data_IF_740288717997
#
_entry.id   IF_740288717997
#
_cell.length_a   1.000
_cell.length_b   1.000
_cell.length_c   1.000
_cell.angle_alpha   90.00
_cell.angle_beta   90.00
_cell.angle_gamma   90.00
#
_symmetry.space_group_name_H-M   'P 1'
#
loop_
_entity.id
_entity.type
_entity.pdbx_description
1 polymer ?
#
# COMPACT_ATOMS: atom_id res chain seq x y z
N UNK A 1 37.43 3.70 8.33
CA UNK A 1 36.64 4.71 7.59
C UNK A 1 35.99 3.72 7.04
N UNK A 2 33.94 3.75 6.79
CA UNK A 2 33.68 3.49 6.36
C UNK A 2 33.53 3.00 4.58
N UNK A 3 33.47 2.06 4.20
CA UNK A 3 33.31 2.19 2.79
C UNK A 3 32.61 2.80 1.46
N UNK A 4 31.38 2.75 2.51
CA UNK A 4 29.97 3.21 1.44
C UNK A 4 29.13 3.78 2.62
N UNK A 5 28.31 4.59 2.70
CA UNK A 5 26.95 5.57 3.15
C UNK A 5 26.05 4.79 2.80
N UNK A 6 24.93 4.37 3.35
CA UNK A 6 23.91 4.54 3.62
C UNK A 6 22.99 5.77 4.41
N UNK A 7 21.70 6.30 3.94
CA UNK A 7 21.01 7.25 4.18
C UNK A 7 19.47 6.48 4.52
N UNK A 8 19.13 7.01 5.58
CA UNK A 8 17.37 6.77 5.56
C UNK A 8 17.36 8.40 5.50
N UNK A 9 16.14 8.57 4.36
CA UNK A 9 14.94 9.81 4.25
C UNK A 9 14.12 9.96 4.98
N UNK A 10 13.25 9.21 5.64
CA UNK A 10 12.63 9.51 6.45
C UNK A 10 12.06 7.93 7.23
N UNK A 11 11.59 7.46 8.20
CA UNK A 11 11.23 6.63 8.93
C UNK A 11 10.02 6.69 9.57
N UNK A 12 8.83 5.89 9.63
CA UNK A 12 7.96 5.51 10.49
C UNK A 12 8.14 4.39 12.18
N UNK A 13 9.48 3.34 11.73
CA UNK A 13 9.60 2.62 12.56
C UNK A 13 9.84 3.09 13.65
N UNK A 14 9.88 2.01 15.39
CA UNK A 14 9.99 2.75 16.12
C UNK A 14 11.32 2.97 16.16
N UNK A 15 12.77 2.34 15.71
CA UNK A 15 14.10 2.60 15.86
C UNK A 15 14.28 1.94 14.19
N UNK A 16 15.77 1.92 13.92
CA UNK A 16 16.44 1.24 12.59
C UNK A 16 17.89 0.15 13.24
N UNK A 17 17.63 -0.12 14.11
CA UNK A 17 18.69 -0.45 14.98
C UNK A 17 19.20 -2.07 13.92
N UNK A 18 18.25 -2.34 13.29
CA UNK A 18 18.22 -3.89 12.30
C UNK A 18 18.76 -3.47 11.38
N UNK A 19 18.79 -2.46 10.39
CA UNK A 19 19.34 -1.67 9.56
C UNK A 19 20.74 -0.89 10.02
N UNK A 20 20.61 -0.78 11.05
CA UNK A 20 22.03 0.11 11.33
C UNK A 20 22.73 -1.50 11.45
N UNK A 21 22.43 -2.05 12.20
CA UNK A 21 23.40 -3.44 12.47
C UNK A 21 23.72 -4.21 11.12
N UNK A 22 22.93 -4.69 10.27
CA UNK A 22 23.23 -4.65 9.21
C UNK A 22 23.97 -4.25 8.08
N UNK A 23 24.08 -2.45 7.91
CA UNK A 23 25.02 -1.97 7.15
C UNK A 23 26.05 -2.18 7.92
N UNK A 24 26.38 -1.60 8.94
CA UNK A 24 28.03 -1.47 9.59
C UNK A 24 28.49 -3.04 9.44
N UNK A 25 27.83 -4.26 9.75
CA UNK A 25 28.19 -5.35 9.25
C UNK A 25 28.64 -5.57 7.70
N UNK A 26 28.33 -4.98 7.13
CA UNK A 26 29.11 -4.94 5.32
C UNK A 26 30.31 -3.54 4.89
N UNK A 27 30.59 -3.26 6.15
CA UNK A 27 31.15 -2.12 6.25
C UNK A 27 30.67 -0.60 5.57
N UNK A 28 29.37 -0.28 6.38
CA UNK A 28 28.37 1.02 5.52
C UNK A 28 28.67 1.98 6.99
N UNK A 29 28.27 2.72 6.93
CA UNK A 29 27.48 3.70 7.62
C UNK A 29 26.22 4.17 7.51
N UNK A 30 25.80 4.37 8.65
CA UNK A 30 24.03 4.83 8.23
C UNK A 30 23.72 5.66 8.93
N UNK A 31 23.60 6.97 7.98
CA UNK A 31 22.72 8.59 8.44
C UNK A 31 21.05 8.54 8.10
N UNK A 32 20.49 8.68 9.63
CA UNK A 32 19.59 8.56 9.47
C UNK A 32 18.92 10.33 9.52
N UNK A 33 17.70 10.41 8.68
CA UNK A 33 17.09 12.07 8.60
C UNK A 33 15.88 11.57 8.94
N UNK A 34 14.92 12.89 8.83
CA UNK A 34 13.26 12.95 8.45
C UNK A 34 13.38 13.81 7.65
N UNK A 35 13.57 14.27 6.88
CA UNK A 35 13.61 15.41 5.68
C UNK A 35 12.34 15.17 5.32
N UNK A 36 11.89 16.55 5.02
CA UNK A 36 10.37 17.23 4.61
C UNK A 36 10.78 18.02 3.61
N UNK A 37 12.17 18.28 2.57
CA UNK A 37 12.25 18.68 1.74
C UNK A 37 13.00 18.28 0.75
N UNK A 38 13.19 18.20 -0.09
CA UNK A 38 14.73 18.16 -1.35
C UNK A 38 15.67 18.72 -0.97
N UNK A 39 15.83 20.06 -0.29
CA UNK A 39 17.25 20.08 0.11
C UNK A 39 17.68 19.80 1.18
N UNK A 40 16.94 19.35 2.17
CA UNK A 40 17.00 18.88 3.37
C UNK A 40 17.91 17.20 3.03
N UNK A 41 17.36 16.58 2.36
CA UNK A 41 17.62 15.53 1.51
C UNK A 41 18.55 14.94 1.34
N UNK A 42 19.04 16.78 0.14
CA UNK A 42 20.44 16.59 -0.61
C UNK A 42 21.27 16.72 0.29
N UNK A 43 21.22 17.82 1.49
CA UNK A 43 22.15 18.42 2.52
C UNK A 43 22.96 16.37 3.17
N UNK A 44 21.84 15.94 3.53
CA UNK A 44 21.80 14.50 4.05
C UNK A 44 23.03 13.62 3.05
N UNK A 45 22.18 13.36 1.40
CA UNK A 45 22.96 12.54 1.06
C UNK A 45 23.72 12.75 -0.28
N UNK A 46 24.42 14.28 -0.47
CA UNK A 46 24.88 14.38 -1.12
C UNK A 46 26.11 13.95 -1.46
N UNK A 47 26.33 13.16 -0.63
CA UNK A 47 27.70 11.67 -0.67
C UNK A 47 27.38 10.34 -0.29
N UNK A 48 26.25 9.95 0.25
CA UNK A 48 25.69 9.04 0.02
C UNK A 48 25.51 7.88 -0.99
N UNK A 49 25.92 6.42 -1.27
CA UNK A 49 26.03 5.45 -1.98
C UNK A 49 24.11 5.03 -2.54
N UNK A 50 23.70 4.23 -1.05
CA UNK A 50 22.07 4.13 -1.32
C UNK A 50 21.63 5.04 0.08
N UNK A 51 19.76 4.41 -0.38
CA UNK A 51 18.86 5.33 0.16
C UNK A 51 18.14 4.96 0.50
N UNK A 52 17.74 4.32 1.77
CA UNK A 52 16.05 4.22 2.21
C UNK A 52 15.27 4.84 2.38
N UNK A 53 14.26 4.70 2.21
CA UNK A 53 12.95 5.86 1.32
C UNK A 53 11.89 5.17 2.55
N UNK A 54 10.47 5.89 2.79
CA UNK A 54 9.79 5.49 3.23
C UNK A 54 8.36 5.64 3.05
N UNK A 55 7.91 7.28 3.42
CA UNK A 55 7.03 7.82 2.91
C UNK A 55 7.28 9.47 1.98
N UNK A 56 8.60 9.79 2.15
CA UNK A 56 9.30 11.21 1.95
C UNK A 56 9.17 11.07 0.35
N UNK A 57 8.70 12.09 -0.13
CA UNK A 57 8.81 12.34 -1.91
C UNK A 57 8.27 13.05 -2.50
N UNK A 58 8.15 13.34 -3.82
CA UNK A 58 8.72 12.42 -4.42
C UNK A 58 10.43 12.43 -4.31
N UNK A 59 11.22 11.22 -4.53
CA UNK A 59 12.74 11.09 -4.72
C UNK A 59 12.80 11.18 -6.13
N UNK A 60 12.95 12.60 -6.51
CA UNK A 60 13.01 12.92 -7.93
C UNK A 60 14.07 13.65 -8.88
N UNK A 61 14.47 14.28 -9.85
CA UNK A 61 15.34 14.46 -10.53
C UNK A 61 16.30 15.31 -9.74
N UNK A 62 15.74 16.92 -8.77
CA UNK A 62 16.42 17.20 -8.00
C UNK A 62 17.10 16.45 -7.46
N UNK A 63 17.11 15.46 -6.97
CA UNK A 63 17.62 15.06 -5.90
C UNK A 63 18.89 14.29 -6.28
N UNK A 64 18.55 13.51 -7.52
CA UNK A 64 19.48 12.64 -8.17
C UNK A 64 20.79 13.24 -8.41
N UNK A 65 19.94 14.55 -9.12
CA UNK A 65 21.18 15.61 -9.33
C UNK A 65 21.97 16.01 -8.03
N UNK A 66 21.63 16.41 -7.27
CA UNK A 66 21.89 17.00 -6.04
C UNK A 66 22.93 15.64 -5.12
N UNK A 67 22.80 14.33 -5.37
CA UNK A 67 23.31 13.46 -4.92
C UNK A 67 24.03 12.01 -6.22
N UNK A 68 25.04 12.92 -6.30
CA UNK A 68 25.64 12.52 -7.49
C UNK A 68 26.49 10.81 -7.14
N UNK A 69 26.82 10.49 -6.23
CA UNK A 69 27.19 8.97 -5.91
C UNK A 69 25.66 8.24 -5.90
N UNK A 70 25.05 8.16 -5.31
CA UNK A 70 23.70 7.92 -5.35
C UNK A 70 24.29 6.32 -6.43
N UNK A 71 23.38 5.06 -6.35
CA UNK A 71 23.27 3.96 -6.95
C UNK A 71 21.90 3.34 -6.93
N UNK A 72 21.42 3.40 -5.63
CA UNK A 72 20.21 2.74 -5.46
C UNK A 72 19.33 3.50 -4.61
N UNK A 73 18.41 3.58 -5.01
CA UNK A 73 17.07 3.88 -3.59
C UNK A 73 16.19 2.54 -3.10
N UNK A 74 15.78 2.30 -1.89
CA UNK A 74 15.13 0.93 -1.65
C UNK A 74 13.97 2.12 -0.89
N UNK A 75 12.57 1.62 -1.23
CA UNK A 75 11.31 1.97 -0.74
C UNK A 75 11.17 1.05 0.01
N UNK A 76 10.76 1.38 1.33
CA UNK A 76 10.38 0.17 2.55
C UNK A 76 9.01 0.17 2.55
N UNK A 77 8.69 -0.84 1.26
CA UNK A 77 6.77 -0.59 1.12
C UNK A 77 7.06 -1.41 -0.30
N UNK A 78 5.57 -1.73 -0.71
CA UNK A 78 5.24 -2.28 -1.74
C UNK A 78 4.92 -0.91 -2.92
N UNK A 79 3.98 -0.14 -2.30
CA UNK A 79 4.36 1.06 -3.31
C UNK A 79 5.24 2.06 -3.61
N UNK A 80 5.64 2.57 -4.82
CA UNK A 80 6.65 3.07 -4.70
C UNK A 80 6.83 4.47 -5.52
N UNK A 81 5.25 5.21 -5.38
CA UNK A 81 5.07 6.21 -5.66
C UNK A 81 5.73 7.26 -5.58
N UNK A 82 6.60 7.63 -4.39
CA UNK A 82 7.99 8.29 -3.67
C UNK A 82 8.62 8.46 -4.42
N UNK A 83 8.88 7.59 -5.54
CA UNK A 83 10.11 7.46 -6.07
C UNK A 83 9.77 7.69 -7.52
N UNK A 84 10.57 9.02 -8.07
CA UNK A 84 10.52 9.00 -9.58
C UNK A 84 11.18 8.29 -10.04
N UNK A 85 10.57 6.88 -10.74
CA UNK A 85 11.68 5.65 -11.61
C UNK A 85 12.27 6.31 -12.92
N UNK A 86 11.49 6.88 -13.61
CA UNK A 86 12.24 7.34 -14.76
C UNK A 86 13.35 8.73 -14.42
N UNK A 87 13.18 9.63 -13.50
CA UNK A 87 13.99 9.92 -13.11
C UNK A 87 15.10 9.31 -12.68
N UNK A 88 15.30 8.13 -11.88
CA UNK A 88 15.75 7.57 -11.05
C UNK A 88 16.90 6.58 -12.78
N UNK A 89 16.05 6.11 -13.16
CA UNK A 89 16.91 5.71 -14.76
C UNK A 89 17.91 6.55 -15.33
N UNK A 90 17.27 7.54 -15.44
CA UNK A 90 18.04 9.06 -16.69
C UNK A 90 19.26 9.39 -15.85
N UNK A 91 19.41 9.40 -14.41
CA UNK A 91 20.44 9.66 -13.17
C UNK A 91 21.63 7.65 -13.13
N UNK A 92 20.97 6.90 -13.58
CA UNK A 92 21.60 5.29 -13.48
C UNK A 92 21.32 4.72 -12.49
N UNK A 93 20.56 5.64 -11.46
CA UNK A 93 20.46 5.04 -10.04
C UNK A 93 18.65 3.45 -10.03
N UNK A 94 19.34 2.79 -9.31
CA UNK A 94 18.22 1.64 -9.41
C UNK A 94 17.26 1.81 -8.04
N UNK A 95 15.92 2.06 -8.79
CA UNK A 95 15.09 1.60 -7.74
C UNK A 95 14.68 0.50 -7.36
N UNK A 96 13.97 0.14 -6.16
CA UNK A 96 13.99 -1.14 -5.53
C UNK A 96 12.81 -0.94 -4.74
N UNK A 97 12.25 -1.96 -4.59
CA UNK A 97 10.76 -1.95 -3.31
C UNK A 97 10.77 -3.26 -2.75
N UNK A 98 10.09 -3.68 -1.84
CA UNK A 98 9.82 -4.64 -1.08
C UNK A 98 8.13 -5.28 -1.39
N UNK A 99 8.09 -6.44 -2.64
CA UNK A 99 6.91 -6.25 -3.32
C UNK A 99 5.52 -7.16 -2.48
N UNK A 100 6.08 -7.95 -1.34
CA UNK A 100 5.47 -8.70 -0.88
C UNK A 100 5.20 -8.84 0.81
N UNK A 101 6.05 -8.03 1.27
CA UNK A 101 5.70 -8.06 2.78
C UNK A 101 4.88 -8.04 3.52
N UNK A 102 3.80 -7.26 3.09
CA UNK A 102 2.42 -7.19 4.06
C UNK A 102 1.26 -7.41 3.44
N UNK A 103 1.10 -8.56 2.15
CA UNK A 103 0.06 -9.13 1.30
C UNK A 103 -1.11 -9.37 2.18
N UNK A 104 -0.99 -10.20 3.14
CA UNK A 104 -1.13 -10.76 4.48
C UNK A 104 -2.09 -9.69 5.80
N UNK A 105 -1.10 -8.68 5.84
CA UNK A 105 -1.93 -7.65 6.38
C UNK A 105 -2.18 -6.80 6.15
N UNK A 106 -2.37 -6.19 4.69
CA UNK A 106 -3.31 -4.90 4.22
C UNK A 106 -4.36 -5.85 4.00
N UNK A 107 -4.53 -7.11 3.53
CA UNK A 107 -5.98 -8.01 2.92
C UNK A 107 -7.05 -7.95 4.41
N UNK A 108 -6.06 -8.03 5.68
CA UNK A 108 -6.45 -8.51 6.73
C UNK A 108 -7.47 -7.68 7.41
N UNK A 109 -6.46 -6.16 6.84
CA UNK A 109 -6.94 -4.91 7.50
C UNK A 109 -8.12 -4.67 7.11
N UNK A 110 -8.31 -4.67 5.33
CA UNK A 110 -9.00 -4.35 4.59
C UNK A 110 -10.61 -5.30 5.14
N UNK A 111 -10.56 -6.32 4.97
CA UNK A 111 -11.27 -7.58 6.12
C UNK A 111 -11.98 -6.70 7.27
N UNK A 112 -11.23 -6.25 7.97
CA UNK A 112 -11.13 -5.78 9.35
C UNK A 112 -12.70 -4.42 9.25
N UNK A 113 -11.78 -3.75 8.32
CA UNK A 113 -12.64 -2.77 8.14
C UNK A 113 -13.79 -3.16 7.65
N UNK A 114 -14.14 -3.59 6.56
CA UNK A 114 -15.41 -4.34 6.04
C UNK A 114 -16.29 -5.14 6.59
N UNK A 115 -15.58 -5.68 7.79
CA UNK A 115 -16.68 -6.16 8.79
C UNK A 115 -16.84 -5.15 10.07
N UNK A 116 -15.72 -4.24 10.37
CA UNK A 116 -16.37 -3.07 11.47
C UNK A 116 -17.36 -2.35 10.74
N UNK A 117 -17.41 -1.90 9.42
CA UNK A 117 -18.25 -1.46 8.64
C UNK A 117 -20.00 -2.02 8.92
N UNK A 118 -19.88 -3.21 8.33
CA UNK A 118 -21.04 -4.24 7.89
C UNK A 118 -21.72 -4.55 9.12
N UNK A 119 -20.74 -4.80 10.54
CA UNK A 119 -20.99 -5.16 11.78
C UNK A 119 -21.37 -3.91 12.54
N UNK A 120 -21.67 -2.47 12.53
CA UNK A 120 -21.48 -1.40 13.19
C UNK A 120 -20.66 -1.89 14.37
N UNK A 121 -19.57 -2.24 14.46
CA UNK A 121 -18.55 -2.69 15.58
C UNK A 121 -17.95 -1.31 16.23
N UNK A 122 -17.93 -0.09 15.27
CA UNK A 122 -17.19 1.20 16.12
C UNK A 122 -18.42 1.77 16.71
N UNK A 123 -19.25 1.71 16.09
CA UNK A 123 -20.89 2.52 16.62
C UNK A 123 -21.02 1.75 18.18
N UNK A 124 -21.09 0.28 18.04
CA UNK A 124 -21.65 -0.59 19.15
C UNK A 124 -20.53 -0.24 20.12
N UNK A 125 -18.91 0.21 19.80
CA UNK A 125 -17.94 0.08 20.91
C UNK A 125 -18.33 1.77 21.56
N UNK A 126 -18.65 2.63 20.66
CA UNK A 126 -18.77 3.71 21.63
C UNK A 126 -20.23 4.20 21.74
N UNK A 127 -21.38 3.29 21.47
CA UNK A 127 -22.47 3.04 22.68
C UNK A 127 -22.22 2.89 23.77
N UNK A 128 -21.51 1.43 23.72
CA UNK A 128 -21.25 0.76 25.25
C UNK A 128 -20.24 1.96 25.99
N UNK A 129 -19.47 2.19 25.60
CA UNK A 129 -18.97 3.19 26.32
C UNK A 129 -19.20 4.31 26.70
N UNK A 130 -20.59 5.20 26.29
CA UNK A 130 -21.05 6.31 27.07
C UNK A 130 -22.43 5.65 27.60
N UNK A 131 -22.34 4.23 28.02
CA UNK A 131 -23.14 3.61 29.03
C UNK A 131 -24.87 3.56 28.67
N UNK A 132 -24.88 3.19 27.03
CA UNK A 132 -26.08 2.93 26.01
C UNK A 132 -25.66 1.62 26.10
N UNK A 133 -27.07 0.79 25.60
CA UNK A 133 -27.11 -0.54 25.43
C UNK A 133 -28.38 -0.84 24.55
N UNK A 134 -28.12 -1.86 23.67
CA UNK A 134 -29.51 -1.98 22.76
C UNK A 134 -28.94 -2.17 21.23
N UNK A 135 -29.90 -2.55 20.75
CA UNK A 135 -29.90 -2.76 18.57
C UNK A 135 -30.19 -1.86 18.12
N UNK A 136 -31.21 -1.28 18.87
CA UNK A 136 -32.35 -0.64 17.68
C UNK A 136 -31.38 0.93 17.49
N UNK A 137 -30.36 1.84 18.30
CA UNK A 137 -29.37 2.31 17.92
C UNK A 137 -28.39 2.12 16.48
N UNK A 138 -28.12 1.23 16.29
CA UNK A 138 -27.13 0.31 16.20
C UNK A 138 -27.85 -0.15 13.96
N UNK A 139 -29.17 -0.19 14.13
CA UNK A 139 -30.03 -0.64 12.94
C UNK A 139 -29.91 0.16 11.43
N UNK A 140 -29.63 0.16 10.29
CA UNK A 140 -29.59 -1.70 9.75
C UNK A 140 -28.53 -1.91 10.13
N UNK A 141 -28.63 -3.64 10.67
CA UNK A 141 -27.02 -4.00 10.79
C UNK A 141 -27.08 -5.27 9.22
N UNK A 142 -25.96 -5.14 8.71
CA UNK A 142 -25.98 -5.71 7.72
C UNK A 142 -25.58 -7.28 7.62
N UNK A 143 -26.60 -8.11 6.77
CA UNK A 143 -26.24 -9.67 6.57
C UNK A 143 -24.68 -9.53 5.24
N UNK A 144 -23.64 -9.92 6.02
CA UNK A 144 -22.49 -9.92 4.57
C UNK A 144 -22.27 -11.14 4.22
N UNK A 145 -23.12 -12.53 4.17
CA UNK A 145 -23.47 -13.44 3.52
C UNK A 145 -24.22 -13.09 2.40
N UNK A 146 -23.95 -13.82 1.23
CA UNK A 146 -24.94 -13.10 -0.13
C UNK A 146 -25.02 -11.93 -0.58
N UNK A 147 -23.83 -10.98 0.64
CA UNK A 147 -22.94 -9.44 -0.76
C UNK A 147 -22.64 -10.00 -1.72
N UNK A 148 -22.50 -8.73 -2.90
CA UNK A 148 -21.26 -8.81 -3.89
C UNK A 148 -20.31 -8.03 -3.19
N UNK A 149 -18.96 -8.36 -3.12
CA UNK A 149 -17.84 -7.78 -2.79
C UNK A 149 -16.93 -7.06 -3.97
N UNK A 150 -16.40 -5.94 -4.72
CA UNK A 150 -15.97 -5.74 -5.60
C UNK A 150 -14.52 -5.59 -5.35
N UNK A 151 -13.82 -5.48 -6.27
CA UNK A 151 -11.78 -6.10 -6.19
C UNK A 151 -11.34 -5.39 -7.37
N UNK A 152 -11.08 -4.06 -7.03
CA UNK A 152 -10.29 -3.01 -7.90
C UNK A 152 -8.70 -3.38 -7.83
N UNK A 153 -8.43 -3.87 -8.70
CA UNK A 153 -6.88 -4.37 -8.79
C UNK A 153 -6.60 -6.06 -8.52
N UNK A 154 -6.64 -6.74 -8.95
CA UNK A 154 -6.26 -8.13 -8.74
C UNK A 154 -4.76 -8.34 -8.85
N UNK A 155 -3.80 -7.90 -8.42
CA UNK A 155 -2.74 -7.73 -8.09
C UNK A 155 -2.41 -8.95 -6.84
N UNK A 156 -1.44 -9.08 -6.24
CA UNK A 156 -0.92 -9.90 -5.39
C UNK A 156 -1.90 -9.78 -3.77
N UNK A 157 -1.86 -8.38 -3.34
CA UNK A 157 -3.14 -8.53 -2.32
C UNK A 157 -4.44 -9.01 -3.00
N UNK A 158 -4.91 -7.82 -3.69
CA UNK A 158 -6.38 -8.29 -4.42
C UNK A 158 -7.07 -9.61 -4.47
N UNK A 159 -5.79 -11.25 -5.07
CA UNK A 159 -6.01 -12.21 -5.13
C UNK A 159 -5.87 -12.95 -3.81
N UNK A 160 -5.14 -12.15 -2.53
CA UNK A 160 -5.21 -12.92 -1.06
C UNK A 160 -6.82 -12.64 -0.72
N UNK A 161 -7.18 -10.61 -1.05
CA UNK A 161 -8.15 -10.19 -0.58
C UNK A 161 -9.91 -11.03 -1.02
N UNK A 162 -9.48 -11.35 -1.99
CA UNK A 162 -10.18 -13.06 -2.90
C UNK A 162 -10.10 -13.93 -2.47
N UNK A 163 -9.16 -14.42 -1.56
CA UNK A 163 -8.95 -15.94 -0.98
C UNK A 163 -9.89 -16.24 0.17
N UNK A 164 -9.39 -14.41 0.96
CA UNK A 164 -10.29 -13.84 2.33
C UNK A 164 -11.45 -14.40 2.41
N UNK A 165 -12.06 -13.48 1.12
CA UNK A 165 -13.25 -12.93 1.33
C UNK A 165 -14.72 -14.37 1.10
N UNK A 166 -13.69 -15.11 0.38
CA UNK A 166 -14.68 -16.34 0.21
C UNK A 166 -15.04 -17.29 1.05
N UNK A 167 -14.52 -16.86 1.93
CA UNK A 167 -14.51 -17.84 3.45
C UNK A 167 -15.71 -17.09 3.71
N UNK A 168 -16.47 -16.32 3.68
CA UNK A 168 -17.22 -15.12 4.27
C UNK A 168 -18.91 -15.78 3.32
N UNK A 169 -18.79 -16.48 2.38
CA UNK A 169 -20.30 -16.37 1.45
C UNK A 169 -20.78 -15.81 0.97
N UNK A 170 -19.12 -14.58 0.34
CA UNK A 170 -19.88 -13.25 -0.52
C UNK A 170 -19.85 -13.61 -2.42
N UNK A 171 -20.56 -12.97 -2.92
CA UNK A 171 -19.83 -13.33 -5.04
C UNK A 171 -18.84 -12.26 -4.85
N UNK A 172 -18.09 -12.62 -5.74
CA UNK A 172 -16.74 -11.73 -5.89
C UNK A 172 -16.06 -11.30 -7.42
N UNK A 173 -16.90 -10.02 -7.81
CA UNK A 173 -16.24 -9.47 -8.97
C UNK A 173 -14.78 -9.11 -8.49
N UNK A 174 -13.90 -8.56 -9.48
CA UNK A 174 -13.17 -8.50 -10.02
C UNK A 174 -13.02 -7.00 -11.35
N UNK A 175 -12.36 -5.84 -11.31
CA UNK A 175 -11.94 -5.07 -12.51
C UNK A 175 -10.66 -4.70 -12.25
N UNK A 176 -9.77 -5.93 -13.10
CA UNK A 176 -8.71 -5.36 -13.73
C UNK A 176 -8.34 -5.49 -15.05
N UNK A 177 -7.60 -4.50 -15.83
CA UNK A 177 -7.40 -4.87 -17.51
C UNK A 177 -6.24 -5.44 -17.65
N UNK A 178 -5.22 -5.66 -16.32
CA UNK A 178 -4.41 -6.42 -16.89
C UNK A 178 -4.41 -7.99 -16.55
N UNK A 179 -5.22 -8.57 -15.97
CA UNK A 179 -5.73 -9.58 -15.45
C UNK A 179 -6.86 -10.61 -16.14
N UNK A 180 -6.10 -11.62 -16.57
CA UNK A 180 -7.86 -12.46 -17.42
C UNK A 180 -8.85 -12.82 -16.64
N UNK A 181 -10.09 -12.90 -17.44
CA UNK A 181 -10.84 -13.60 -17.00
C UNK A 181 -10.78 -15.27 -16.34
N UNK A 182 -9.67 -15.96 -16.70
CA UNK A 182 -9.41 -17.07 -16.44
C UNK A 182 -8.43 -17.19 -14.87
N UNK A 183 -8.06 -16.32 -14.51
CA UNK A 183 -6.90 -16.17 -13.34
C UNK A 183 -7.43 -17.30 -12.26
N UNK A 184 -6.62 -17.94 -12.20
CA UNK A 184 -5.93 -19.19 -10.83
C UNK A 184 -6.35 -18.42 -9.87
N UNK A 185 -7.21 -18.69 -8.82
CA UNK A 185 -7.27 -17.86 -7.30
C UNK A 185 -7.73 -19.23 -6.33
N UNK A 186 -6.75 -20.81 -6.71
CA UNK A 186 -6.79 -21.43 -6.06
C UNK A 186 -8.16 -22.16 -5.45
N UNK A 187 -9.06 -22.27 -7.05
CA UNK A 187 -10.66 -22.60 -6.61
C UNK A 187 -11.46 -21.40 -6.03
N UNK A 188 -11.21 -20.53 -5.93
CA UNK A 188 -12.10 -19.36 -5.64
C UNK A 188 -12.42 -18.86 -6.71
N UNK A 189 -14.12 -18.42 -7.20
CA UNK A 189 -14.80 -17.92 -7.81
C UNK A 189 -14.55 -16.37 -8.11
N UNK A 190 -14.31 -15.92 -8.74
CA UNK A 190 -14.06 -14.68 -8.89
C UNK A 190 -14.46 -14.00 -10.41
N UNK A 191 -15.50 -13.15 -10.65
CA UNK A 191 -16.31 -13.30 -12.31
C UNK A 191 -15.36 -11.79 -12.34
N UNK A 192 -14.68 -11.44 -13.75
CA UNK A 192 -13.98 -10.72 -13.57
C UNK A 192 -15.29 -9.54 -14.77
N UNK A 193 -15.43 -7.96 -14.45
CA UNK A 193 -16.29 -7.14 -15.24
C UNK A 193 -15.72 -6.04 -15.30
N UNK A 194 -15.99 -5.29 -15.99
CA UNK A 194 -15.77 -3.50 -16.20
C UNK A 194 -15.52 -3.06 -15.07
N UNK A 195 -15.33 -2.40 -14.56
CA UNK A 195 -15.17 -1.32 -13.31
C UNK A 195 -16.41 -0.55 -13.07
N UNK A 196 -17.34 0.21 -14.04
CA UNK A 196 -18.64 0.58 -13.80
C UNK A 196 -19.61 -0.04 -13.60
N UNK A 197 -19.54 -1.72 -14.33
CA UNK A 197 -20.47 -2.54 -13.67
C UNK A 197 -20.08 -3.33 -12.23
N UNK A 198 -18.35 -3.43 -12.05
CA UNK A 198 -18.34 -3.29 -10.32
C UNK A 198 -19.17 -2.39 -9.56
N UNK A 199 -19.11 -0.98 -9.95
CA UNK A 199 -19.23 -0.29 -8.82
C UNK A 199 -20.67 -0.57 -8.88
N UNK A 200 -21.60 -0.90 -9.67
CA UNK A 200 -23.04 -0.79 -9.86
C UNK A 200 -23.52 -1.68 -9.31
N UNK A 201 -23.03 -3.00 -9.23
CA UNK A 201 -23.38 -4.37 -8.71
C UNK A 201 -22.58 -4.65 -7.22
N UNK A 202 -21.70 -4.33 -7.26
CA UNK A 202 -21.46 -4.39 -5.00
C UNK A 202 -21.58 -3.52 -4.39
N UNK A 203 -22.42 -4.33 -3.44
CA UNK A 203 -22.53 -3.71 -1.99
C UNK A 203 -21.45 -3.47 -1.43
N UNK A 204 -20.01 -3.77 -1.92
CA UNK A 204 -19.14 -2.89 -0.97
C UNK A 204 -17.85 -2.82 -1.99
N UNK A 205 -17.04 -2.09 -1.82
CA UNK A 205 -15.51 -2.41 -2.56
C UNK A 205 -14.31 -2.18 -1.96
N UNK A 206 -13.33 -2.29 -2.59
CA UNK A 206 -12.11 -2.79 -2.47
C UNK A 206 -10.94 -2.87 -3.12
N UNK A 207 -10.13 -1.68 -2.77
CA UNK A 207 -9.61 -0.87 -3.84
C UNK A 207 -7.68 -1.64 -3.38
N UNK A 208 -7.39 -1.92 -4.79
CA UNK A 208 -5.71 -2.73 -4.21
C UNK A 208 -5.15 -2.65 -5.67
N UNK A 209 -5.47 -1.17 -6.48
CA UNK A 209 -4.67 -0.74 -7.75
C UNK A 209 -3.87 0.07 -7.38
N UNK A 210 -2.47 -0.10 -8.10
CA UNK A 210 -1.42 0.59 -7.88
C UNK A 210 -1.58 2.36 -8.06
N UNK A 211 -1.23 2.90 -7.28
CA UNK A 211 -1.64 4.76 -7.74
C UNK A 211 -0.38 5.06 -9.04
N UNK A 212 -0.94 5.45 -9.73
CA UNK A 212 -0.40 5.65 -10.49
C UNK A 212 -1.33 7.02 -11.77
N UNK A 213 -0.96 7.54 -12.98
CA UNK A 213 -1.89 8.49 -13.17
C UNK A 213 -3.21 8.06 -14.10
N UNK A 214 -3.09 6.43 -14.49
CA UNK A 214 -4.03 5.71 -14.70
C UNK A 214 -5.47 5.64 -13.79
N UNK A 215 -4.70 5.34 -12.66
CA UNK A 215 -5.88 5.30 -11.69
C UNK A 215 -6.01 5.95 -10.33
N UNK A 216 -5.25 7.82 -11.15
CA UNK A 216 -5.64 8.76 -10.41
C UNK A 216 -6.85 9.29 -10.97
N UNK A 217 -7.63 9.21 -9.64
CA UNK A 217 -9.51 9.12 -9.67
C UNK A 217 -10.22 7.87 -10.22
N UNK A 218 -9.38 6.73 -10.16
CA UNK A 218 -10.18 6.05 -10.53
C UNK A 218 -11.63 5.71 -10.16
N UNK A 219 -12.02 5.88 -9.15
CA UNK A 219 -13.10 5.81 -8.38
C UNK A 219 -13.46 7.31 -8.39
N UNK A 220 -14.49 7.88 -9.16
CA UNK A 220 -15.22 9.44 -8.86
C UNK A 220 -16.74 9.24 -8.88
N UNK A 221 -17.58 10.22 -9.26
CA UNK A 221 -18.76 10.16 -9.12
C UNK A 221 -19.68 9.58 -9.74
N UNK A 222 -19.23 9.04 -10.31
CA UNK A 222 -19.81 7.85 -11.17
C UNK A 222 -19.97 6.51 -10.82
N UNK A 223 -19.24 6.28 -9.73
CA UNK A 223 -18.93 5.08 -9.11
C UNK A 223 -19.64 4.75 -7.85
N UNK A 224 -20.38 6.02 -7.29
CA UNK A 224 -21.56 6.15 -6.02
C UNK A 224 -23.10 7.04 -6.85
#
# INVERSE_FOLDING_TARGET
MAEFKVVVSDYILPDLEIEREMVEAIGGELAIGQCQSAAELIELAHDADAMFNTYFGPVGDEVYAGCPKLKVVVRFGIGYDTIDVEAATRHGVMAVNVPDYCIDEVSDHAIGLWLALGRKIVAADRMVRTGEWGMKPLQPVLKLQGQTVGIVGLGRIGKQMARKLSAFGVELLFADPHVGADVDLGGVACRKVELEELCRLSDAITVHALANDETHHLLNAECF
#
